data_IF_359502960452
#
_entry.id   IF_359502960452
#
_cell.length_a   1.000
_cell.length_b   1.000
_cell.length_c   1.000
_cell.angle_alpha   90.00
_cell.angle_beta   90.00
_cell.angle_gamma   90.00
#
_symmetry.space_group_name_H-M   'P 1'
#
loop_
_entity.id
_entity.type
_entity.pdbx_description
1 polymer ?
#
# COMPACT_ATOMS: atom_id res chain seq x y z
N UNK A 1 18.00 -10.68 9.15
CA UNK A 1 16.83 -10.00 8.35
C UNK A 1 16.15 -9.53 9.13
N UNK A 2 16.12 -8.19 9.20
CA UNK A 2 14.76 -7.28 10.15
C UNK A 2 13.37 -7.27 9.71
N UNK A 3 12.36 -8.29 10.36
CA UNK A 3 11.39 -8.15 10.18
C UNK A 3 10.65 -6.57 10.72
N UNK A 4 10.34 -5.85 9.76
CA UNK A 4 9.42 -4.78 9.61
C UNK A 4 8.13 -4.68 10.20
N UNK A 5 7.52 -4.07 10.66
CA UNK A 5 6.26 -4.70 11.50
C UNK A 5 5.62 -3.34 10.60
N UNK A 6 4.56 -3.80 9.33
CA UNK A 6 3.63 -2.42 8.67
C UNK A 6 2.06 -2.42 8.99
N UNK A 7 1.98 -2.12 9.82
CA UNK A 7 0.71 -1.55 10.38
C UNK A 7 -0.67 -0.97 9.24
N UNK A 8 -1.30 -1.68 8.76
CA UNK A 8 -2.47 -1.83 7.95
C UNK A 8 -3.49 -0.88 8.87
N UNK A 9 -3.98 0.84 8.97
CA UNK A 9 -4.80 1.46 9.79
C UNK A 9 -6.25 0.76 9.37
N UNK A 10 -7.21 1.30 10.15
CA UNK A 10 -8.62 0.40 10.40
C UNK A 10 -9.33 0.73 8.93
N UNK A 11 -9.12 1.78 8.31
CA UNK A 11 -10.07 2.48 6.89
C UNK A 11 -9.92 0.64 5.76
N UNK A 12 -9.16 -0.05 5.85
CA UNK A 12 -8.97 -0.47 4.50
C UNK A 12 -9.68 -1.94 5.08
N UNK A 13 -10.59 -2.29 6.74
CA UNK A 13 -11.61 -3.39 6.77
C UNK A 13 -13.12 -2.72 5.92
N UNK A 14 -13.33 -1.64 6.36
CA UNK A 14 -14.63 -1.32 6.14
C UNK A 14 -15.12 -1.64 4.19
N UNK A 15 -14.55 -2.41 3.43
CA UNK A 15 -14.75 -1.98 2.12
C UNK A 15 -14.52 -3.38 1.09
N UNK A 16 -14.27 -4.70 1.88
CA UNK A 16 -13.44 -5.63 1.21
C UNK A 16 -14.11 -6.51 -0.22
N UNK A 17 -15.62 -5.77 -0.47
CA UNK A 17 -16.44 -6.31 -1.44
C UNK A 17 -15.54 -5.58 -2.38
N UNK A 18 -15.35 -3.88 -2.95
CA UNK A 18 -15.17 -3.25 -3.68
C UNK A 18 -13.13 -3.92 -4.38
N UNK A 19 -12.53 -4.96 -3.74
CA UNK A 19 -11.22 -5.50 -3.85
C UNK A 19 -11.39 -6.48 -4.59
N UNK A 20 -12.62 -7.24 -4.23
CA UNK A 20 -13.07 -8.67 -4.95
C UNK A 20 -13.43 -7.72 -6.38
N UNK A 21 -13.96 -7.14 -6.69
CA UNK A 21 -14.50 -6.33 -8.35
C UNK A 21 -12.72 -6.01 -9.29
N UNK A 22 -11.78 -5.81 -8.78
CA UNK A 22 -10.75 -5.01 -8.89
C UNK A 22 -9.35 -5.72 -8.10
N UNK A 23 -9.48 -7.45 -9.01
CA UNK A 23 -8.36 -8.53 -8.19
C UNK A 23 -7.35 -7.95 -8.35
N UNK A 24 -6.71 -7.36 -9.89
CA UNK A 24 -5.59 -7.25 -10.24
C UNK A 24 -5.13 -6.00 -9.68
N UNK A 25 -6.15 -4.54 -9.46
CA UNK A 25 -5.16 -3.58 -8.43
C UNK A 25 -5.45 -4.43 -7.53
N UNK A 26 -6.06 -5.03 -6.78
CA UNK A 26 -5.81 -5.15 -5.60
C UNK A 26 -3.86 -6.22 -5.47
N UNK A 27 -3.96 -7.01 -6.50
CA UNK A 27 -2.48 -7.88 -6.43
C UNK A 27 -1.41 -6.37 -6.86
N UNK A 28 -1.70 -5.78 -7.53
CA UNK A 28 -0.50 -4.55 -7.41
C UNK A 28 -0.41 -3.63 -6.33
N UNK A 29 -1.38 -3.71 -5.56
CA UNK A 29 -1.75 -2.62 -4.54
C UNK A 29 -0.36 -3.49 -3.58
N UNK A 30 -0.68 -5.00 -3.24
CA UNK A 30 -0.35 -5.99 -2.72
C UNK A 30 1.43 -6.08 -3.08
N UNK A 31 1.66 -5.82 -3.93
CA UNK A 31 2.95 -6.32 -4.59
C UNK A 31 3.87 -4.58 -4.25
N UNK A 32 3.00 -3.40 -4.54
CA UNK A 32 3.61 -2.23 -3.96
C UNK A 32 4.00 -1.94 -2.35
N UNK A 33 3.21 -2.91 -1.44
CA UNK A 33 3.27 -3.19 -0.25
C UNK A 33 4.47 -3.88 -0.54
N UNK A 34 4.57 -5.18 -0.77
CA UNK A 34 6.05 -5.79 -0.60
C UNK A 34 6.88 -5.15 -0.89
N UNK A 35 7.22 -4.49 -1.88
CA UNK A 35 8.47 -3.43 -3.09
C UNK A 35 8.92 -2.56 -1.69
N UNK A 36 7.93 -2.04 -0.98
CA UNK A 36 8.37 -1.04 0.50
C UNK A 36 9.56 -1.85 1.28
N UNK A 37 9.45 -2.92 1.71
CA UNK A 37 10.64 -3.64 2.31
C UNK A 37 11.96 -3.36 1.62
N UNK A 38 12.12 -3.39 0.32
CA UNK A 38 13.53 -3.24 -0.65
C UNK A 38 13.69 -1.40 -0.58
N UNK A 39 12.51 -1.26 -1.23
CA UNK A 39 13.06 0.55 -1.11
C UNK A 39 12.04 1.10 -0.26
N UNK A 40 11.99 1.51 0.84
CA UNK A 40 11.06 2.67 1.50
C UNK A 40 10.65 3.62 1.17
N UNK A 41 11.38 4.14 0.16
CA UNK A 41 10.96 5.68 -0.32
C UNK A 41 11.15 5.72 -2.02
N UNK A 42 10.31 4.82 -2.42
CA UNK A 42 10.07 4.70 -4.14
C UNK A 42 9.88 5.89 -4.65
N UNK A 43 10.40 5.75 -6.13
CA UNK A 43 10.10 7.58 -6.62
C UNK A 43 7.93 7.51 -7.24
N UNK A 44 8.03 8.71 -7.05
CA UNK A 44 6.64 8.76 -6.71
C UNK A 44 6.24 8.63 -5.45
N UNK A 45 6.92 8.53 -4.36
CA UNK A 45 6.27 8.50 -2.99
C UNK A 45 6.10 10.08 -2.40
N UNK A 46 5.39 10.46 -1.98
CA UNK A 46 5.27 11.56 -1.52
C UNK A 46 5.07 11.87 0.27
N UNK A 47 5.95 12.46 0.54
CA UNK A 47 5.32 12.80 2.43
C UNK A 47 4.07 13.62 2.65
N UNK A 48 3.46 12.76 3.45
CA UNK A 48 2.25 13.75 3.81
C UNK A 48 1.82 13.41 5.38
N UNK A 49 2.61 14.56 6.05
CA UNK A 49 2.43 14.45 7.56
C UNK A 49 3.10 13.56 7.94
N UNK A 50 2.29 12.14 8.69
CA UNK A 50 3.42 11.47 9.80
C UNK A 50 3.70 10.32 8.90
N UNK A 51 3.21 10.14 7.60
CA UNK A 51 3.35 8.66 6.81
C UNK A 51 3.73 9.10 5.21
N UNK A 52 4.42 8.59 4.50
CA UNK A 52 4.70 8.32 2.81
C UNK A 52 3.17 8.16 1.83
N UNK A 53 2.86 8.71 0.95
CA UNK A 53 1.41 8.28 -0.38
C UNK A 53 2.43 7.66 -1.44
N UNK A 54 2.05 6.50 -1.91
CA UNK A 54 2.19 5.63 -2.84
C UNK A 54 0.90 5.41 -3.97
N UNK A 55 0.63 5.61 -5.23
CA UNK A 55 0.25 5.23 -5.78
C UNK A 55 0.35 4.03 -6.73
N UNK A 56 -0.54 2.47 -6.57
CA UNK A 56 -0.42 1.65 -7.18
C UNK A 56 -1.65 1.54 -7.69
N UNK A 57 -1.75 1.74 -9.22
CA UNK A 57 -3.04 1.91 -10.01
C UNK A 57 -3.88 2.90 -9.40
N UNK A 58 -5.34 1.90 -9.02
CA UNK A 58 -6.26 2.69 -8.69
C UNK A 58 -6.50 2.70 -7.25
N UNK A 59 -5.84 2.01 -6.78
CA UNK A 59 -5.55 2.09 -4.96
C UNK A 59 -4.34 3.05 -4.41
N UNK A 60 -4.02 3.23 -3.18
CA UNK A 60 -3.34 3.96 -2.76
C UNK A 60 -2.74 3.73 -1.18
N UNK A 61 -1.30 3.32 -1.46
CA UNK A 61 -0.76 2.89 0.11
C UNK A 61 -0.60 4.10 0.66
N UNK A 62 -0.88 4.20 2.04
CA UNK A 62 -0.73 5.21 3.37
C UNK A 62 0.51 4.62 4.08
#
# INVERSE_FOLDING_TARGET
>A
MSRRRVVIGEAVSLSLGRYLDDPEGLAAALAAIDALADDPRPAGSFHRGDYHRLRAGRYRVL
#
